data_IF_685761176165
#
_entry.id   IF_685761176165
#
_cell.length_a   1.000
_cell.length_b   1.000
_cell.length_c   1.000
_cell.angle_alpha   90.00
_cell.angle_beta   90.00
_cell.angle_gamma   90.00
#
_symmetry.space_group_name_H-M   'P 1'
#
loop_
_entity.id
_entity.type
_entity.pdbx_description
1 polymer ?
#
# COMPACT_ATOMS: atom_id res chain seq x y z
N UNK A 1 14.05 0.45 -25.38
CA UNK A 1 13.28 1.80 -25.23
C UNK A 1 14.38 3.05 -24.53
N UNK A 2 14.67 3.52 -24.30
CA UNK A 2 15.45 5.05 -23.60
C UNK A 2 14.86 5.31 -22.35
N UNK A 3 14.82 5.28 -21.11
CA UNK A 3 14.05 6.26 -20.32
C UNK A 3 15.24 6.55 -19.10
N UNK A 4 15.08 8.16 -18.16
CA UNK A 4 15.57 8.07 -17.20
C UNK A 4 14.84 7.38 -15.99
N UNK A 5 15.03 7.57 -15.10
CA UNK A 5 15.04 6.55 -13.89
C UNK A 5 13.93 7.33 -13.31
N UNK A 6 13.70 8.62 -13.23
CA UNK A 6 12.20 9.00 -12.62
C UNK A 6 10.82 9.29 -13.35
N UNK A 7 11.16 8.41 -14.76
CA UNK A 7 10.03 8.06 -15.90
C UNK A 7 9.30 7.37 -15.44
N UNK A 8 10.18 6.04 -14.73
CA UNK A 8 9.66 4.78 -15.11
C UNK A 8 9.94 3.89 -13.82
N UNK A 9 10.93 4.71 -12.63
CA UNK A 9 10.85 4.07 -11.11
C UNK A 9 10.91 5.13 -10.32
N UNK A 10 10.94 4.45 -8.68
CA UNK A 10 11.13 5.38 -7.37
C UNK A 10 11.72 4.77 -6.40
N UNK A 11 12.28 5.49 -6.05
CA UNK A 11 13.24 4.67 -4.79
C UNK A 11 12.59 5.55 -3.08
N UNK A 12 12.34 4.92 -2.31
CA UNK A 12 11.60 5.22 -1.20
C UNK A 12 12.50 6.22 -0.63
N UNK A 13 13.83 6.22 -0.66
CA UNK A 13 14.82 7.07 0.02
C UNK A 13 15.57 7.37 -0.55
N UNK A 14 16.43 8.28 -0.65
CA UNK A 14 18.13 8.71 -1.26
C UNK A 14 19.18 7.55 -0.21
N UNK A 15 19.48 6.46 -1.33
CA UNK A 15 20.73 5.20 -0.51
C UNK A 15 20.07 4.17 -0.76
N UNK A 16 18.58 4.06 -1.16
CA UNK A 16 18.22 2.55 -1.61
C UNK A 16 18.81 2.21 -2.83
N UNK A 17 19.48 0.73 -2.71
CA UNK A 17 19.96 0.50 -3.74
C UNK A 17 18.87 -0.85 -5.39
N UNK A 18 17.51 -0.12 -4.64
CA UNK A 18 16.50 -1.19 -5.48
C UNK A 18 15.35 -0.28 -5.60
N UNK A 19 14.85 0.03 -7.22
CA UNK A 19 13.76 0.74 -7.78
C UNK A 19 12.86 0.34 -7.82
N UNK A 20 11.64 1.00 -7.54
CA UNK A 20 10.43 -0.11 -7.60
C UNK A 20 9.74 1.13 -9.14
N UNK A 21 9.22 -0.28 -10.35
CA UNK A 21 8.76 0.16 -11.17
C UNK A 21 7.37 0.69 -11.35
N UNK A 22 7.47 1.97 -12.31
CA UNK A 22 5.59 2.68 -12.01
C UNK A 22 5.10 2.01 -13.06
N UNK A 23 5.44 1.19 -13.82
CA UNK A 23 4.55 0.49 -14.95
C UNK A 23 5.26 -0.91 -15.24
N UNK A 24 4.65 -1.70 -16.22
CA UNK A 24 5.20 -2.69 -16.86
C UNK A 24 6.30 -1.95 -17.50
N UNK A 25 7.78 -2.56 -17.62
CA UNK A 25 8.34 -2.46 -17.89
C UNK A 25 9.26 -3.42 -18.89
N UNK A 26 9.49 -3.75 -20.38
CA UNK A 26 10.37 -4.96 -21.08
C UNK A 26 11.62 -5.05 -20.80
N UNK A 27 11.85 -6.09 -20.95
CA UNK A 27 13.21 -6.94 -20.98
C UNK A 27 14.01 -6.07 -22.12
N UNK A 28 15.15 -5.60 -22.22
CA UNK A 28 15.90 -4.71 -22.92
C UNK A 28 16.18 -3.22 -22.75
N UNK A 29 14.97 -2.24 -22.00
CA UNK A 29 14.72 -1.40 -21.78
C UNK A 29 16.18 -0.72 -21.09
N UNK A 30 16.26 0.07 -21.91
CA UNK A 30 17.56 0.80 -21.49
C UNK A 30 17.14 2.19 -20.12
N UNK A 31 17.53 2.02 -18.68
CA UNK A 31 17.76 3.22 -18.10
C UNK A 31 18.88 4.33 -17.45
N UNK A 32 18.78 5.63 -17.62
CA UNK A 32 20.07 6.34 -17.06
C UNK A 32 19.59 6.44 -15.81
N UNK A 33 20.08 6.20 -14.85
CA UNK A 33 19.85 6.65 -13.42
C UNK A 33 21.70 7.14 -13.17
N UNK A 34 21.18 8.58 -12.44
CA UNK A 34 22.58 9.02 -12.19
C UNK A 34 23.65 9.45 -13.31
N UNK A 35 24.79 8.64 -12.71
CA UNK A 35 25.96 8.41 -13.88
C UNK A 35 26.08 7.22 -14.91
N UNK A 36 25.51 6.48 -14.55
CA UNK A 36 24.88 4.99 -14.92
C UNK A 36 23.78 5.16 -16.04
N UNK A 37 24.06 4.04 -17.19
CA UNK A 37 23.12 3.57 -18.19
C UNK A 37 22.94 2.00 -17.63
N UNK A 38 21.93 1.45 -17.86
CA UNK A 38 21.79 -0.23 -17.95
C UNK A 38 20.31 -0.58 -18.60
N UNK A 39 20.75 -1.65 -18.53
CA UNK A 39 19.39 -2.50 -19.59
C UNK A 39 18.87 -3.41 -18.42
N UNK A 40 17.44 -3.50 -18.69
CA UNK A 40 16.60 -4.25 -17.81
C UNK A 40 17.08 -5.98 -18.24
N UNK A 41 17.42 -6.79 -17.81
CA UNK A 41 17.44 -7.60 -18.42
C UNK A 41 16.53 -9.19 -18.42
N UNK A 42 15.15 -8.37 -17.86
CA UNK A 42 14.12 -9.25 -17.80
C UNK A 42 12.65 -8.15 -17.98
N UNK A 43 11.55 -8.96 -18.02
CA UNK A 43 10.32 -7.71 -18.19
C UNK A 43 10.06 -7.59 -16.34
N UNK A 44 10.09 -6.09 -15.93
CA UNK A 44 9.80 -5.86 -14.77
C UNK A 44 8.10 -5.66 -14.59
N UNK A 45 6.94 -6.22 -13.85
CA UNK A 45 5.83 -5.62 -14.03
C UNK A 45 6.13 -4.52 -12.98
N UNK A 46 4.90 -4.13 -12.66
CA UNK A 46 4.59 -2.75 -12.12
C UNK A 46 4.44 -3.42 -10.65
N UNK A 47 5.12 -2.48 -10.08
CA UNK A 47 5.35 -2.25 -8.26
C UNK A 47 6.57 -3.42 -7.90
N UNK A 48 6.80 -3.96 -8.67
CA UNK A 48 7.94 -4.84 -8.94
C UNK A 48 9.29 -4.08 -8.61
N UNK A 49 10.40 -4.51 -8.22
CA UNK A 49 11.69 -4.16 -8.07
C UNK A 49 12.88 -4.78 -8.54
N UNK A 50 13.84 -3.87 -9.12
CA UNK A 50 14.74 -3.90 -9.45
C UNK A 50 16.03 -2.90 -9.50
N UNK A 51 17.25 -3.78 -9.14
CA UNK A 51 18.77 -3.23 -8.94
C UNK A 51 18.85 -2.00 -9.38
N UNK A 52 19.32 -1.16 -8.97
CA UNK A 52 20.02 0.23 -9.71
C UNK A 52 21.11 0.30 -9.17
N UNK A 53 21.85 -0.26 -9.08
CA UNK A 53 23.48 -0.65 -8.92
C UNK A 53 23.99 -1.76 -8.49
N UNK A 54 24.96 -2.16 -8.42
CA UNK A 54 25.99 -3.68 -8.07
C UNK A 54 25.48 -3.63 -6.65
N UNK A 55 25.10 -5.23 -6.28
CA UNK A 55 24.58 -5.13 -4.78
C UNK A 55 25.05 -6.69 -5.03
N UNK A 56 26.21 -7.24 -3.67
CA UNK A 56 27.05 -7.89 -3.61
C UNK A 56 26.64 -8.91 -2.76
N UNK A 57 26.81 -10.70 -3.02
CA UNK A 57 26.34 -11.64 -1.72
C UNK A 57 26.71 -10.98 -0.27
N UNK A 58 25.54 -11.18 0.47
CA UNK A 58 25.59 -10.62 1.99
C UNK A 58 25.19 -9.33 2.16
N UNK A 59 25.30 -8.50 1.17
CA UNK A 59 25.04 -6.79 1.06
C UNK A 59 23.20 -6.91 0.99
N UNK A 60 22.87 -5.86 1.62
CA UNK A 60 21.24 -5.94 2.19
C UNK A 60 20.62 -5.56 0.59
N UNK A 61 19.76 -5.33 0.83
CA UNK A 61 18.53 -5.16 -0.22
C UNK A 61 17.75 -3.73 0.33
N UNK A 62 17.72 -3.13 0.31
CA UNK A 62 17.29 -1.74 1.08
C UNK A 62 16.02 -0.64 0.53
N UNK A 63 14.74 -0.91 1.17
CA UNK A 63 13.85 0.23 1.43
C UNK A 63 13.38 0.98 1.98
N UNK A 64 13.66 2.67 2.11
CA UNK A 64 13.21 3.82 2.96
C UNK A 64 14.38 3.34 3.87
N UNK A 65 15.62 3.11 3.00
CA UNK A 65 16.92 3.27 4.20
C UNK A 65 17.10 1.79 4.94
N UNK A 66 16.18 0.77 5.39
CA UNK A 66 16.19 -0.16 5.74
C UNK A 66 16.18 -1.60 5.15
N UNK A 67 16.89 -2.79 5.39
CA UNK A 67 16.96 -4.18 4.65
C UNK A 67 15.47 -4.85 4.39
N UNK A 68 15.34 -5.03 3.59
CA UNK A 68 13.93 -6.38 3.62
C UNK A 68 14.71 -7.27 2.58
N UNK A 69 15.72 -7.36 2.54
CA UNK A 69 16.26 -8.60 1.84
C UNK A 69 17.84 -8.63 1.61
N UNK A 70 18.52 -9.84 1.89
CA UNK A 70 19.92 -9.81 1.52
C UNK A 70 20.12 -10.42 0.10
N UNK A 71 20.91 -10.16 -0.44
CA UNK A 71 21.51 -10.59 -1.98
C UNK A 71 22.03 -11.90 -1.84
N UNK A 72 21.42 -13.15 -2.38
CA UNK A 72 21.96 -14.43 -1.90
C UNK A 72 23.10 -14.69 -2.96
N UNK A 73 23.72 -13.95 -3.83
CA UNK A 73 24.53 -13.62 -5.10
C UNK A 73 24.33 -12.26 -5.31
N UNK A 74 25.35 -12.15 -6.71
CA UNK A 74 25.67 -11.00 -6.88
C UNK A 74 24.52 -10.51 -7.94
N UNK A 75 23.91 -9.48 -7.69
CA UNK A 75 22.64 -8.35 -8.38
C UNK A 75 23.29 -6.99 -8.87
N UNK A 76 22.94 -7.32 -10.45
CA UNK A 76 23.58 -6.68 -11.09
C UNK A 76 22.47 -5.02 -11.29
N UNK A 77 22.78 -3.91 -11.81
CA UNK A 77 21.77 -2.88 -12.21
C UNK A 77 20.94 -3.62 -13.58
N UNK A 78 20.05 -3.18 -13.26
CA UNK A 78 18.86 -3.73 -14.14
C UNK A 78 18.33 -5.19 -13.70
N UNK A 79 19.09 -5.97 -12.88
CA UNK A 79 18.61 -6.91 -12.36
C UNK A 79 17.09 -7.41 -11.82
N UNK A 80 15.94 -8.60 -11.69
CA UNK A 80 14.55 -8.35 -11.20
C UNK A 80 15.40 -8.85 -9.92
N UNK A 81 14.97 -8.20 -8.90
CA UNK A 81 15.20 -8.52 -7.21
C UNK A 81 13.58 -9.45 -6.97
N UNK A 82 14.53 -10.64 -7.26
CA UNK A 82 13.28 -11.85 -7.19
C UNK A 82 13.67 -12.48 -5.34
N UNK A 83 12.89 -12.84 -4.53
CA UNK A 83 13.42 -13.87 -3.48
C UNK A 83 12.61 -15.38 -4.17
N UNK A 84 12.80 -16.47 -3.45
CA UNK A 84 11.82 -17.76 -3.20
C UNK A 84 10.63 -17.59 -3.98
N UNK A 85 9.74 -16.67 -2.85
CA UNK A 85 8.07 -16.32 -2.97
C UNK A 85 7.80 -15.94 -4.13
N UNK A 86 8.21 -14.53 -4.56
CA UNK A 86 7.62 -13.83 -5.70
C UNK A 86 8.33 -15.19 -6.73
N UNK A 87 8.88 -15.47 -6.89
CA UNK A 87 9.75 -16.32 -8.11
C UNK A 87 8.63 -17.30 -8.30
N UNK A 88 8.45 -17.92 -7.51
CA UNK A 88 7.30 -19.26 -7.54
C UNK A 88 5.84 -18.94 -7.95
N UNK A 89 5.45 -17.94 -7.30
CA UNK A 89 4.37 -17.23 -7.57
C UNK A 89 3.70 -16.55 -8.81
N UNK A 90 5.17 -15.90 -9.50
CA UNK A 90 5.68 -15.44 -11.00
C UNK A 90 4.96 -16.66 -11.88
N UNK A 91 5.68 -18.13 -11.26
CA UNK A 91 6.11 -19.24 -12.41
C UNK A 91 4.54 -19.86 -12.79
N UNK A 92 3.50 -19.84 -11.76
CA UNK A 92 2.63 -20.36 -11.71
C UNK A 92 1.16 -19.51 -12.74
N UNK A 93 1.76 -17.73 -13.00
CA UNK A 93 1.09 -17.05 -13.95
C UNK A 93 1.31 -17.70 -15.25
N UNK A 94 0.37 -17.38 -16.30
CA UNK A 94 0.34 -17.57 -17.41
C UNK A 94 0.83 -15.93 -18.30
N UNK A 95 2.27 -15.79 -18.30
CA UNK A 95 2.93 -14.60 -18.42
C UNK A 95 4.09 -14.38 -20.56
N UNK A 96 3.33 -14.06 -20.54
CA UNK A 96 3.92 -14.08 -22.22
C UNK A 96 5.70 -13.12 -22.27
N UNK A 97 6.34 -13.14 -21.40
CA UNK A 97 7.80 -13.01 -21.18
C UNK A 97 8.74 -13.77 -19.96
N UNK A 98 10.10 -13.87 -20.65
CA UNK A 98 10.84 -14.94 -19.11
C UNK A 98 10.88 -14.16 -18.18
N UNK A 99 10.96 -14.85 -17.03
CA UNK A 99 11.18 -14.64 -15.61
C UNK A 99 13.08 -15.33 -15.26
N UNK A 100 13.36 -14.53 -14.34
CA UNK A 100 14.72 -15.25 -13.43
C UNK A 100 14.45 -16.37 -13.22
N UNK A 101 15.53 -16.79 -13.93
CA UNK A 101 16.00 -18.64 -13.68
C UNK A 101 16.01 -18.65 -11.99
N UNK A 102 16.64 -17.85 -11.40
CA UNK A 102 16.31 -18.48 -10.02
C UNK A 102 16.51 -17.13 -8.70
N UNK A 103 16.32 -17.25 -7.83
CA UNK A 103 15.55 -16.21 -6.73
C UNK A 103 17.48 -15.23 -6.76
N UNK A 104 17.65 -14.24 -6.27
CA UNK A 104 18.63 -13.53 -6.20
C UNK A 104 18.51 -12.88 -4.64
N UNK A 105 18.19 -12.79 -3.66
CA UNK A 105 17.39 -12.65 -2.91
C UNK A 105 16.53 -13.40 -1.82
N UNK A 106 17.06 -13.23 -0.37
CA UNK A 106 15.98 -14.07 0.75
C UNK A 106 15.38 -12.77 1.39
N UNK A 107 14.17 -12.67 2.11
CA UNK A 107 13.95 -11.98 3.16
C UNK A 107 14.49 -11.77 4.44
N UNK A 108 14.73 -10.81 4.94
CA UNK A 108 15.28 -10.10 6.24
C UNK A 108 14.92 -9.35 6.38
N UNK A 109 13.96 -9.69 7.27
CA UNK A 109 12.89 -8.71 8.43
C UNK A 109 13.92 -8.75 9.78
N UNK A 110 14.80 -7.84 9.95
CA UNK A 110 15.65 -7.89 11.16
C UNK A 110 14.19 -7.37 12.36
N UNK A 111 14.28 -8.14 13.49
CA UNK A 111 13.17 -8.04 14.45
C UNK A 111 13.80 -6.49 15.24
N UNK A 112 13.06 -5.45 15.00
CA UNK A 112 13.01 -4.36 15.85
C UNK A 112 13.13 -4.27 17.34
N UNK A 113 13.97 -3.99 17.73
CA UNK A 113 14.04 -4.08 19.63
C UNK A 113 13.94 -2.50 20.00
N UNK A 114 12.83 -1.89 20.65
CA UNK A 114 12.95 -0.63 21.26
C UNK A 114 13.96 -0.42 22.16
N UNK A 115 14.90 0.01 21.90
CA UNK A 115 15.97 0.28 23.35
C UNK A 115 16.44 1.73 23.57
N UNK A 116 15.89 2.56 22.53
CA UNK A 116 15.52 3.85 23.56
C UNK A 116 13.56 4.71 22.39
N UNK A 117 13.14 5.22 22.89
CA UNK A 117 11.71 6.00 22.49
C UNK A 117 12.35 7.48 22.57
N UNK A 118 12.51 7.70 21.88
CA UNK A 118 12.59 9.10 21.51
C UNK A 118 10.90 10.08 21.20
N UNK A 119 10.01 10.54 22.00
CA UNK A 119 8.61 11.52 21.83
C UNK A 119 9.13 12.20 20.57
N UNK A 120 8.37 12.11 19.51
CA UNK A 120 8.46 13.18 18.53
C UNK A 120 7.68 14.33 18.80
N UNK A 121 8.78 15.22 18.71
CA UNK A 121 7.70 17.23 18.46
C UNK A 121 6.39 16.70 18.41
N UNK A 122 5.52 17.11 19.68
CA UNK A 122 3.90 16.65 19.13
C UNK A 122 3.92 18.31 18.08
N UNK A 123 3.49 17.83 17.10
CA UNK A 123 3.39 19.25 16.47
C UNK A 123 2.42 20.66 16.55
N UNK A 124 2.56 21.72 16.74
CA UNK A 124 1.42 22.56 17.10
C UNK A 124 0.18 22.63 16.81
N UNK A 125 -0.68 22.87 17.57
CA UNK A 125 -2.01 22.98 17.05
C UNK A 125 -2.27 24.12 16.46
N UNK A 126 -2.70 23.86 15.10
CA UNK A 126 -2.74 25.28 14.49
C UNK A 126 -3.64 26.39 15.20
N UNK A 127 -3.10 27.45 15.23
CA UNK A 127 -3.50 28.69 15.85
C UNK A 127 -5.04 29.11 16.11
N UNK A 128 -5.62 28.66 14.50
CA UNK A 128 -7.08 28.73 13.94
C UNK A 128 -6.67 27.14 13.88
N UNK A 129 -8.45 26.61 14.68
CA UNK A 129 -8.99 25.61 14.39
C UNK A 129 -10.29 25.72 13.39
N UNK A 130 -9.52 25.31 11.95
CA UNK A 130 -10.78 25.06 11.22
C UNK A 130 -12.04 24.73 11.46
N UNK A 131 -12.78 24.95 11.39
CA UNK A 131 -14.51 24.86 11.79
C UNK A 131 -15.08 24.08 9.99
N UNK A 132 -16.17 23.12 10.65
CA UNK A 132 -16.96 22.67 9.96
C UNK A 132 -18.43 22.45 10.01
N UNK A 133 -19.10 22.67 8.93
CA UNK A 133 -20.38 22.63 9.25
C UNK A 133 -21.15 20.81 9.78
N UNK A 134 -21.66 20.94 11.29
CA UNK A 134 -22.07 19.70 11.30
C UNK A 134 -22.90 19.78 11.91
N UNK A 135 -23.45 18.72 12.53
CA UNK A 135 -24.65 17.95 13.49
C UNK A 135 -24.11 17.88 14.93
N UNK A 136 -24.57 19.18 15.00
CA UNK A 136 -24.60 18.80 16.96
C UNK A 136 -25.52 18.22 17.55
N UNK A 137 -24.52 17.43 18.73
CA UNK A 137 -24.97 16.39 19.35
C UNK A 137 -24.80 16.90 20.58
N UNK A 138 -26.46 16.56 21.28
CA UNK A 138 -26.90 16.71 22.75
C UNK A 138 -25.82 16.30 24.03
N UNK A 139 -25.85 16.60 25.00
CA UNK A 139 -25.20 16.37 26.00
C UNK A 139 -23.37 15.53 26.00
N UNK A 140 -22.50 16.63 24.84
CA UNK A 140 -21.31 17.10 24.51
C UNK A 140 -20.56 15.90 24.31
N UNK A 141 -21.85 15.37 23.31
CA UNK A 141 -21.10 14.06 22.58
C UNK A 141 -20.57 14.70 21.13
N UNK A 142 -19.86 15.55 21.07
CA UNK A 142 -19.46 16.42 19.89
C UNK A 142 -20.44 16.12 18.65
N UNK A 143 -19.75 16.81 17.47
CA UNK A 143 -20.43 17.10 16.50
C UNK A 143 -20.33 15.95 15.19
N UNK A 144 -21.27 15.66 15.20
CA UNK A 144 -21.26 14.40 13.48
C UNK A 144 -21.25 15.03 12.43
N UNK A 145 -20.53 14.20 11.02
CA UNK A 145 -20.42 14.50 10.10
C UNK A 145 -21.67 14.17 8.99
N UNK A 146 -22.37 13.55 9.30
CA UNK A 146 -23.31 13.03 8.81
C UNK A 146 -24.90 12.87 9.55
N UNK A 147 -26.15 13.12 9.11
CA UNK A 147 -27.23 12.59 9.57
C UNK A 147 -27.78 11.50 9.33
N UNK A 148 -27.82 10.19 10.36
CA UNK A 148 -28.11 9.04 9.15
C UNK A 148 -28.99 8.29 10.39
N UNK A 149 -30.17 7.80 10.02
CA UNK A 149 -31.22 7.21 10.52
C UNK A 149 -30.82 6.01 10.89
N UNK A 150 -30.88 5.67 12.02
CA UNK A 150 -30.21 4.25 12.75
C UNK A 150 -31.26 3.25 12.90
N UNK A 151 -31.43 1.92 12.97
CA UNK A 151 -32.21 1.05 12.88
C UNK A 151 -31.38 -0.07 13.75
N UNK A 152 -31.48 0.12 14.45
CA UNK A 152 -30.86 -0.54 15.82
C UNK A 152 -31.71 -1.81 16.08
N UNK A 153 -31.07 -3.09 15.35
CA UNK A 153 -31.16 -4.71 16.08
C UNK A 153 -31.04 -4.93 16.95
N UNK A 154 -31.48 -5.17 18.76
CA UNK A 154 -31.34 -5.27 19.61
C UNK A 154 -31.14 -6.35 20.21
N UNK A 155 -31.29 -7.57 19.55
CA UNK A 155 -30.89 -8.61 19.04
C UNK A 155 -30.93 -9.54 17.87
N UNK A 156 -30.29 -11.02 17.95
CA UNK A 156 -30.11 -12.02 16.66
C UNK A 156 -31.09 -11.97 15.75
N UNK A 157 -32.67 -12.40 16.43
CA UNK A 157 -33.78 -12.23 16.24
C UNK A 157 -34.49 -11.09 15.34
N UNK A 158 -33.96 -9.81 15.67
CA UNK A 158 -34.16 -9.07 15.00
C UNK A 158 -33.25 -8.19 13.61
N UNK A 159 -31.91 -8.81 13.35
CA UNK A 159 -31.40 -8.66 12.26
C UNK A 159 -31.94 -8.54 11.28
N UNK A 160 -32.36 -9.40 10.70
CA UNK A 160 -33.46 -9.73 9.01
C UNK A 160 -34.19 -9.05 9.11
N UNK A 161 -34.90 -8.31 9.88
CA UNK A 161 -35.99 -7.33 9.97
C UNK A 161 -35.51 -6.15 9.78
N UNK A 162 -34.23 -4.89 10.63
CA UNK A 162 -33.66 -4.42 10.30
C UNK A 162 -33.15 -4.21 8.94
N UNK A 163 -32.61 -4.70 8.73
CA UNK A 163 -31.88 -4.68 7.27
C UNK A 163 -32.64 -5.18 6.53
N UNK A 164 -33.68 -5.59 6.53
CA UNK A 164 -34.87 -5.45 5.37
C UNK A 164 -35.68 -4.36 5.41
N UNK A 165 -36.05 -3.81 6.38
CA UNK A 165 -36.58 -2.06 6.84
C UNK A 165 -35.59 -1.23 6.42
N UNK A 166 -34.28 -1.55 6.65
CA UNK A 166 -33.55 -0.67 5.62
C UNK A 166 -33.31 -0.44 4.26
N UNK A 167 -33.58 -1.78 3.43
CA UNK A 167 -33.26 -1.30 2.51
C UNK A 167 -34.88 -1.03 1.71
N UNK A 168 -36.16 -1.46 2.29
CA UNK A 168 -37.15 -1.22 1.55
C UNK A 168 -37.61 0.69 2.24
N UNK A 169 -36.57 1.39 2.90
CA UNK A 169 -36.52 2.70 3.25
C UNK A 169 -35.42 3.45 2.38
N UNK A 170 -34.72 2.93 1.51
CA UNK A 170 -33.26 3.76 1.00
C UNK A 170 -34.07 4.42 -0.06
N UNK A 171 -34.88 3.95 -0.71
CA UNK A 171 -35.87 4.78 -1.99
C UNK A 171 -36.31 6.42 -1.55
N UNK A 172 -36.44 5.99 -0.21
CA UNK A 172 -37.58 7.58 0.66
C UNK A 172 -36.54 8.28 1.06
N UNK A 173 -34.84 7.85 1.06
CA UNK A 173 -33.84 8.82 1.36
C UNK A 173 -33.68 10.40 0.51
N UNK A 174 -34.28 10.26 -0.95
CA UNK A 174 -34.61 11.41 -1.96
C UNK A 174 -35.39 12.23 -1.03
N UNK A 175 -36.38 12.33 -0.38
CA UNK A 175 -37.57 12.65 0.04
C UNK A 175 -36.91 13.78 0.86
N UNK A 176 -35.73 13.47 1.63
CA UNK A 176 -35.55 14.08 2.88
C UNK A 176 -34.14 14.97 2.54
N UNK A 177 -33.98 16.42 2.19
CA UNK A 177 -32.37 16.53 1.99
C UNK A 177 -31.44 16.65 3.55
N UNK A 178 -32.22 16.54 4.61
CA UNK A 178 -31.17 16.37 5.49
C UNK A 178 -31.24 14.97 6.07
N UNK A 179 -31.51 13.79 5.40
CA UNK A 179 -30.92 12.71 6.01
C UNK A 179 -29.86 12.29 4.93
N UNK A 180 -28.91 11.78 5.37
CA UNK A 180 -27.46 11.61 4.60
C UNK A 180 -27.80 9.70 4.35
N UNK A 181 -28.69 9.38 5.42
CA UNK A 181 -28.99 7.89 5.37
C UNK A 181 -29.51 7.14 6.19
N UNK A 182 -30.15 6.25 5.70
CA UNK A 182 -30.77 5.05 6.83
C UNK A 182 -29.51 4.46 6.90
N UNK A 183 -29.55 3.67 8.24
CA UNK A 183 -28.77 2.29 8.04
C UNK A 183 -28.87 0.88 9.07
N UNK A 184 -28.69 0.24 9.10
CA UNK A 184 -28.93 -0.72 9.89
C UNK A 184 -27.92 -1.52 10.69
N UNK A 185 -28.26 -1.23 11.86
CA UNK A 185 -26.61 -2.13 12.82
C UNK A 185 -27.40 -2.88 13.74
N UNK A 186 -27.20 -4.56 13.19
CA UNK A 186 -27.81 -5.30 13.22
C UNK A 186 -26.67 -6.24 14.08
N UNK A 187 -26.94 -6.84 15.43
CA UNK A 187 -26.12 -8.37 15.80
C UNK A 187 -26.65 -9.63 14.74
N UNK A 188 -25.01 -9.93 14.23
CA UNK A 188 -24.54 -11.11 13.71
C UNK A 188 -24.91 -12.32 15.01
N UNK A 189 -24.77 -12.33 16.02
CA UNK A 189 -24.48 -13.59 16.83
C UNK A 189 -25.68 -13.11 18.08
N UNK A 190 -25.99 -13.94 19.00
CA UNK A 190 -27.13 -14.19 20.03
C UNK A 190 -28.06 -15.12 19.84
#
# INVERSE_FOLDING_TARGET
MTYTFSEIGRLPLPGDNVGIATRKLDGGTQIIHSDRTFALRHTILEGHRFAIQPIAPGDPLLSWGLPFGIATRHIYPGDYACNPEILGALKLRDLDFELPDMPNFEDRIVPYQITTFEAGEQVKHYDQCGTFQGYQRSGGRGVGTRNNIVILGTSSRTASYAKQLEARLQDRIGDYHNIDGIVAVAHSEG
#
